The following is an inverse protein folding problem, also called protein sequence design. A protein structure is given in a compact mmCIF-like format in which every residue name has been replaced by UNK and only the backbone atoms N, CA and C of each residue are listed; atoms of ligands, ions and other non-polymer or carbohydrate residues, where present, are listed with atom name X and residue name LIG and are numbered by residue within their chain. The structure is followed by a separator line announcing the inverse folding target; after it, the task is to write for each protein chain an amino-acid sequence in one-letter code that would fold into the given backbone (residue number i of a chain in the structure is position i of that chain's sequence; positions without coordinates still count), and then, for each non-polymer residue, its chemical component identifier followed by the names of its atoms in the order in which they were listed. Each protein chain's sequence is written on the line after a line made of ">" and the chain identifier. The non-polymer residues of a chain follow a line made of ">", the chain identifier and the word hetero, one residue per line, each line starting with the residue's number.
data_IF_272059666494
#
_entry.id   IF_272059666494
#
_cell.length_a   1.000
_cell.length_b   1.000
_cell.length_c   1.000
_cell.angle_alpha   90.00
_cell.angle_beta   90.00
_cell.angle_gamma   90.00
#
_symmetry.space_group_name_H-M   'P 1'
#
loop_
_entity.id
_entity.type
_entity.pdbx_description
1 polymer ?
#
# COMPACT_ATOMS: atom_id res chain seq x y z
N UNK A 1 -6.01 -43.94 -25.57
CA UNK A 1 -4.58 -44.10 -24.66
C UNK A 1 -3.86 -42.96 -24.58
N UNK A 2 -3.55 -42.39 -25.65
CA UNK A 2 -2.19 -41.26 -25.32
C UNK A 2 -2.67 -40.16 -25.17
N UNK A 3 -4.33 -39.72 -25.86
CA UNK A 3 -4.80 -38.46 -25.68
C UNK A 3 -5.41 -38.29 -23.90
N UNK A 4 -5.70 -39.39 -23.11
CA UNK A 4 -6.36 -39.34 -22.14
C UNK A 4 -4.75 -38.97 -20.97
N UNK A 5 -3.85 -39.57 -21.63
CA UNK A 5 -2.62 -39.09 -20.55
C UNK A 5 -2.11 -37.72 -20.62
N UNK A 6 -2.59 -37.27 -21.93
CA UNK A 6 -1.91 -35.84 -21.96
C UNK A 6 -2.95 -34.99 -21.44
N UNK A 7 -4.36 -34.87 -21.02
CA UNK A 7 -5.24 -34.24 -20.67
C UNK A 7 -4.80 -34.68 -19.10
N UNK A 8 -4.59 -35.47 -18.57
CA UNK A 8 -4.35 -35.64 -16.98
C UNK A 8 -3.27 -34.84 -16.49
N UNK A 9 -1.56 -35.06 -17.76
CA UNK A 9 -1.00 -34.31 -17.33
C UNK A 9 -1.05 -32.66 -17.41
N UNK A 10 -1.47 -31.93 -18.16
CA UNK A 10 -1.91 -31.09 -18.37
C UNK A 10 -2.78 -30.39 -16.87
N UNK A 11 -3.91 -30.93 -17.03
CA UNK A 11 -4.82 -30.75 -15.83
C UNK A 11 -3.52 -30.60 -14.15
N UNK A 12 -2.83 -31.59 -13.75
CA UNK A 12 -1.97 -31.53 -12.87
C UNK A 12 -0.87 -30.35 -12.70
N UNK A 13 -0.36 -30.01 -14.16
CA UNK A 13 0.22 -29.16 -14.39
C UNK A 13 -0.26 -27.66 -13.89
N UNK A 14 -1.47 -27.78 -14.49
CA UNK A 14 -2.55 -26.34 -13.83
C UNK A 14 -2.60 -26.19 -12.53
N UNK A 15 -2.99 -27.77 -11.81
CA UNK A 15 -3.32 -27.34 -10.26
C UNK A 15 -2.32 -27.18 -9.81
N UNK A 16 -1.12 -27.60 -9.92
CA UNK A 16 0.27 -27.45 -9.37
C UNK A 16 0.15 -25.60 -9.60
N UNK A 17 0.59 -24.91 -10.91
CA UNK A 17 0.24 -23.45 -10.99
C UNK A 17 -0.57 -22.84 -10.18
N UNK A 18 -1.88 -23.63 -10.54
CA UNK A 18 -2.46 -22.39 -9.41
C UNK A 18 -2.45 -22.41 -7.82
N UNK A 19 -1.66 -24.03 -7.24
CA UNK A 19 -1.53 -23.82 -5.58
C UNK A 19 -0.52 -22.77 -5.60
N UNK A 20 0.39 -22.84 -6.49
CA UNK A 20 1.69 -22.11 -6.58
C UNK A 20 1.11 -20.29 -6.17
N UNK A 21 0.53 -20.35 -7.49
CA UNK A 21 -0.26 -19.04 -7.69
C UNK A 21 -1.13 -18.44 -6.30
N UNK A 22 -2.03 -18.95 -5.91
CA UNK A 22 -2.91 -19.41 -4.14
C UNK A 22 -1.82 -18.50 -3.47
N UNK A 23 -0.93 -19.53 -2.97
CA UNK A 23 0.21 -19.72 -2.10
C UNK A 23 1.56 -18.04 -2.07
N UNK A 24 1.52 -18.13 -3.37
CA UNK A 24 2.36 -16.86 -3.75
C UNK A 24 1.03 -14.89 -3.42
N UNK A 25 -0.06 -14.88 -3.51
CA UNK A 25 -1.43 -14.34 -3.68
C UNK A 25 -1.38 -13.62 -1.42
N UNK A 26 -0.26 -14.31 -0.73
CA UNK A 26 -0.59 -13.67 0.35
C UNK A 26 0.35 -12.51 0.73
N UNK A 27 1.09 -11.89 0.11
CA UNK A 27 2.29 -10.80 0.33
C UNK A 27 2.10 -10.00 -0.92
N UNK A 28 1.35 -9.10 -0.70
CA UNK A 28 1.14 -8.24 -1.39
C UNK A 28 -0.25 -7.13 -0.95
N UNK A 29 -0.69 -8.01 0.01
CA UNK A 29 -2.26 -6.98 0.76
C UNK A 29 -1.82 -6.16 1.96
N UNK A 30 -2.04 -5.70 2.69
CA UNK A 30 -2.02 -4.66 3.40
C UNK A 30 -0.73 -3.76 3.75
N UNK A 31 0.01 -2.93 2.87
CA UNK A 31 0.38 -1.70 3.52
C UNK A 31 0.06 -0.58 2.01
N UNK A 32 -0.52 -0.55 0.99
CA UNK A 32 -1.04 -0.07 0.01
C UNK A 32 -2.09 0.54 0.56
N UNK A 33 -3.28 -0.57 1.09
CA UNK A 33 -4.23 -0.55 1.45
C UNK A 33 -4.79 0.67 2.67
N UNK A 34 -3.93 0.45 3.18
CA UNK A 34 -4.12 1.85 4.58
C UNK A 34 -3.42 3.05 4.33
N UNK A 35 -3.02 3.25 3.16
CA UNK A 35 -2.79 4.65 2.83
C UNK A 35 -3.79 5.23 1.69
N UNK A 36 -4.80 4.63 1.28
CA UNK A 36 -5.67 4.82 0.55
C UNK A 36 -6.60 5.57 0.70
N UNK A 37 -7.41 5.35 1.94
CA UNK A 37 -8.59 6.07 2.37
C UNK A 37 -8.84 6.85 3.74
N UNK A 38 -7.96 6.71 4.45
CA UNK A 38 -7.95 7.58 5.74
C UNK A 38 -7.89 9.58 5.37
N UNK A 39 -9.27 9.61 4.37
CA UNK A 39 -9.10 11.34 4.31
C UNK A 39 -9.15 11.91 5.70
N UNK A 40 -9.33 11.68 6.55
CA UNK A 40 -9.23 12.38 8.11
C UNK A 40 -7.95 11.86 8.19
N UNK A 41 -7.40 11.46 7.93
CA UNK A 41 -5.54 11.91 8.23
C UNK A 41 -5.54 12.72 6.97
N UNK A 42 -5.61 12.66 6.17
CA UNK A 42 -4.85 13.52 5.08
C UNK A 42 -5.65 15.22 5.55
N UNK A 43 -6.30 15.31 6.01
CA UNK A 43 -7.39 16.51 6.55
C UNK A 43 -6.72 17.09 7.52
N UNK A 44 -6.49 15.95 8.47
CA UNK A 44 -5.71 16.56 9.81
C UNK A 44 -4.10 17.19 9.43
N UNK A 45 -3.58 16.17 8.63
CA UNK A 45 -2.11 17.23 8.04
C UNK A 45 -2.21 18.48 7.26
N UNK A 46 -3.17 18.38 6.49
CA UNK A 46 -3.74 19.55 5.20
C UNK A 46 -3.74 20.56 6.68
N UNK A 47 -4.54 20.25 7.73
CA UNK A 47 -4.56 21.92 8.27
C UNK A 47 -3.55 22.05 9.69
N UNK A 48 -3.14 20.65 9.70
CA UNK A 48 -1.45 21.58 10.40
C UNK A 48 -0.21 22.23 9.64
N UNK A 49 -0.50 21.79 7.77
CA UNK A 49 0.67 22.62 7.10
C UNK A 49 -0.44 24.28 7.42
N UNK A 50 -1.61 23.70 6.68
CA UNK A 50 -2.26 25.34 7.26
C UNK A 50 -2.22 26.05 8.68
N UNK A 51 -2.15 25.55 9.35
CA UNK A 51 -1.90 26.16 10.78
C UNK A 51 -0.49 27.07 11.07
N UNK A 52 0.44 26.64 9.93
CA UNK A 52 1.79 26.59 10.04
C UNK A 52 2.56 26.61 11.02
N UNK A 53 2.18 25.06 11.53
CA UNK A 53 2.93 24.11 12.65
C UNK A 53 4.36 23.52 11.92
N UNK A 54 5.40 23.20 12.41
CA UNK A 54 6.85 22.72 12.62
C UNK A 54 6.26 21.45 11.82
N UNK A 55 7.19 21.57 10.42
CA UNK A 55 7.21 20.36 9.52
C UNK A 55 7.46 19.02 10.06
N UNK A 56 8.50 19.51 11.50
CA UNK A 56 9.03 18.06 12.41
C UNK A 56 7.44 17.24 12.77
N UNK A 57 6.88 18.39 12.98
CA UNK A 57 5.65 17.92 14.00
C UNK A 57 4.79 16.89 13.44
N UNK A 58 4.64 17.94 12.41
CA UNK A 58 3.61 17.22 10.74
C UNK A 58 4.56 15.82 10.82
N UNK A 59 5.71 15.69 10.53
CA UNK A 59 6.47 14.22 9.83
C UNK A 59 6.05 13.50 11.11
N UNK A 60 6.21 13.67 12.37
CA UNK A 60 6.18 12.92 13.42
C UNK A 60 4.46 12.65 13.53
N UNK A 61 3.59 13.36 13.41
CA UNK A 61 2.04 12.84 13.53
C UNK A 61 2.20 12.08 12.68
N UNK A 62 2.45 12.35 11.75
CA UNK A 62 1.78 10.99 10.21
C UNK A 62 2.91 9.63 10.79
N UNK A 63 4.17 10.02 11.16
CA UNK A 63 4.65 8.42 11.36
C UNK A 63 3.99 7.84 12.62
N UNK A 64 3.55 9.10 13.26
CA UNK A 64 2.52 7.67 14.71
C UNK A 64 1.37 7.68 13.94
N UNK A 65 0.36 8.14 13.24
CA UNK A 65 -0.93 7.27 12.73
C UNK A 65 -0.60 6.28 11.77
N UNK A 66 0.09 6.49 11.30
CA UNK A 66 0.88 5.50 9.35
C UNK A 66 1.96 4.62 9.76
N UNK A 67 2.53 4.58 10.91
CA UNK A 67 3.75 3.85 11.03
C UNK A 67 5.06 3.84 9.93
N UNK A 68 4.60 5.20 9.27
CA UNK A 68 5.81 5.22 7.78
C UNK A 68 7.36 5.70 8.73
N UNK A 69 8.25 5.45 7.64
CA UNK A 69 9.46 6.13 8.23
C UNK A 69 9.40 7.65 7.54
N UNK A 70 10.72 7.94 8.77
CA UNK A 70 10.97 9.95 8.41
C UNK A 70 10.47 10.22 6.96
N UNK A 71 11.72 9.71 6.10
CA UNK A 71 11.84 9.58 4.85
C UNK A 71 10.25 9.72 3.79
N UNK A 72 9.41 8.38 3.95
CA UNK A 72 8.23 8.24 3.60
C UNK A 72 7.24 9.28 3.55
N UNK A 73 7.21 9.73 5.31
CA UNK A 73 6.62 10.46 6.09
C UNK A 73 6.58 11.90 5.50
N UNK A 74 7.71 12.61 5.06
CA UNK A 74 8.20 13.75 4.88
C UNK A 74 7.73 13.24 2.68
N UNK A 75 8.08 12.42 2.34
CA UNK A 75 7.14 12.36 0.92
C UNK A 75 5.69 12.52 0.95
N UNK A 76 5.23 11.79 1.93
CA UNK A 76 3.82 12.17 1.44
C UNK A 76 3.51 13.37 2.39
N UNK A 77 3.63 14.11 3.35
CA UNK A 77 3.59 15.63 3.15
C UNK A 77 3.57 16.06 1.97
N UNK A 78 5.17 16.17 1.25
CA UNK A 78 5.73 16.90 0.21
C UNK A 78 4.16 16.53 -0.97
N UNK A 79 3.43 15.29 -1.05
CA UNK A 79 2.76 14.86 -2.08
C UNK A 79 1.55 15.68 -1.41
N UNK A 80 0.99 15.94 -0.49
CA UNK A 80 -0.07 16.75 0.27
C UNK A 80 -0.03 18.17 -0.11
N UNK A 81 1.10 18.61 -0.06
CA UNK A 81 1.61 20.33 -0.39
C UNK A 81 1.38 20.19 -2.09
N UNK A 82 1.93 19.51 -2.84
CA UNK A 82 2.00 19.70 -4.31
C UNK A 82 0.62 19.46 -4.63
N UNK A 83 -0.44 18.62 -3.91
CA UNK A 83 -1.67 18.06 -4.87
C UNK A 83 -2.67 19.13 -4.08
N UNK A 84 -2.68 20.08 -3.27
CA UNK A 84 -3.88 20.51 -2.68
C UNK A 84 -3.13 22.43 -2.52
N UNK A 85 -2.01 22.53 -3.29
CA UNK A 85 -1.45 24.07 -3.88
C UNK A 85 -1.24 24.78 -2.11
N UNK A 86 -0.38 24.15 -1.06
CA UNK A 86 -0.03 24.57 -0.20
C UNK A 86 1.46 24.93 0.05
#
# INVERSE_FOLDING_TARGET
>A
MVYVALIMTLMMLALIIAVVMNNNKKIHQDVSGRLSNDKKLEQQVVNLIRSGQDQEIIVRFVRDETGLNQPEAQKYIRRLQTERGL
#
